data_IF_927255882731
#
_entry.id   IF_927255882731
#
_cell.length_a   1.000
_cell.length_b   1.000
_cell.length_c   1.000
_cell.angle_alpha   90.00
_cell.angle_beta   90.00
_cell.angle_gamma   90.00
#
_symmetry.space_group_name_H-M   'P 1'
#
loop_
_entity.id
_entity.type
_entity.pdbx_description
1 polymer ?
#
# COMPACT_ATOMS: atom_id res chain seq x y z
N UNK A 1 -48.85 -54.97 66.26
CA UNK A 1 -47.57 -54.23 65.53
C UNK A 1 -47.52 -53.35 65.10
N UNK A 2 -47.09 -51.94 65.10
CA UNK A 2 -47.10 -51.02 64.26
C UNK A 2 -46.54 -50.74 63.57
N UNK A 3 -46.02 -50.38 62.16
CA UNK A 3 -45.34 -49.97 61.48
C UNK A 3 -45.37 -48.47 61.78
N UNK A 4 -44.35 -47.41 62.01
CA UNK A 4 -43.84 -46.82 61.76
C UNK A 4 -43.15 -45.97 60.93
N UNK A 5 -43.68 -45.14 59.81
CA UNK A 5 -43.23 -44.61 57.93
C UNK A 5 -42.68 -43.65 58.71
N UNK A 6 -41.04 -43.34 58.29
CA UNK A 6 -40.64 -42.30 58.78
C UNK A 6 -40.21 -41.71 57.42
N UNK A 7 -41.26 -40.29 57.50
CA UNK A 7 -41.07 -39.50 56.10
C UNK A 7 -39.55 -39.34 55.84
N UNK A 8 -38.52 -38.79 55.39
CA UNK A 8 -37.86 -38.41 54.99
C UNK A 8 -38.39 -36.95 54.17
N UNK A 9 -37.97 -36.10 54.66
CA UNK A 9 -38.21 -34.33 54.04
C UNK A 9 -37.06 -33.92 53.74
N UNK A 10 -36.54 -34.49 52.01
CA UNK A 10 -36.20 -34.07 50.87
C UNK A 10 -35.74 -32.08 51.34
N UNK A 11 -35.42 -31.31 51.79
CA UNK A 11 -35.39 -29.93 51.67
C UNK A 11 -34.27 -29.51 50.76
N UNK A 12 -34.73 -29.55 49.17
CA UNK A 12 -33.78 -29.32 47.98
C UNK A 12 -33.63 -27.37 48.73
N UNK A 13 -32.83 -27.18 48.88
CA UNK A 13 -32.09 -25.86 48.78
C UNK A 13 -31.53 -25.16 47.60
N UNK A 14 -31.88 -24.63 46.81
CA UNK A 14 -32.14 -24.50 45.52
C UNK A 14 -31.70 -22.82 45.26
N UNK A 15 -30.04 -23.03 45.56
CA UNK A 15 -29.25 -22.14 45.24
C UNK A 15 -29.74 -20.84 43.94
N UNK A 16 -30.43 -20.28 44.50
CA UNK A 16 -30.83 -19.02 43.09
C UNK A 16 -29.02 -18.46 43.23
N UNK A 17 -28.58 -18.31 42.20
CA UNK A 17 -27.40 -17.98 41.73
C UNK A 17 -28.09 -16.39 41.44
N UNK A 18 -28.20 -15.25 41.63
CA UNK A 18 -28.63 -14.44 41.21
C UNK A 18 -27.62 -13.97 40.45
N UNK A 19 -27.82 -13.92 38.85
CA UNK A 19 -27.16 -13.27 38.71
C UNK A 19 -26.75 -12.14 38.32
N UNK A 20 -25.39 -11.35 39.00
CA UNK A 20 -25.30 -10.53 39.20
C UNK A 20 -25.24 -9.46 37.84
N UNK A 21 -26.56 -8.82 37.80
CA UNK A 21 -25.94 -8.06 36.78
C UNK A 21 -25.02 -6.73 36.41
N UNK A 22 -24.18 -7.42 35.82
CA UNK A 22 -22.71 -6.93 35.38
C UNK A 22 -23.08 -4.89 35.59
N UNK A 23 -22.79 -4.56 36.43
CA UNK A 23 -23.37 -2.76 36.60
C UNK A 23 -22.63 -1.94 35.03
N UNK A 24 -21.56 -2.47 35.31
CA UNK A 24 -21.07 -2.03 33.40
C UNK A 24 -21.28 -2.16 32.02
N UNK A 25 -22.40 -3.41 32.06
CA UNK A 25 -23.28 -3.61 30.67
C UNK A 25 -23.97 -2.21 30.20
N UNK A 26 -24.33 -1.28 31.48
CA UNK A 26 -24.90 -0.07 31.31
C UNK A 26 -24.04 0.68 30.73
N UNK A 27 -22.68 0.73 30.58
CA UNK A 27 -22.16 1.58 30.02
C UNK A 27 -21.79 1.50 28.59
N UNK A 28 -21.90 0.11 28.65
CA UNK A 28 -21.62 0.08 26.91
C UNK A 28 -23.15 -0.08 25.99
N UNK A 29 -24.45 -0.25 26.55
CA UNK A 29 -25.28 0.24 25.93
C UNK A 29 -26.17 1.63 26.17
N UNK A 30 -25.15 2.52 27.27
CA UNK A 30 -25.73 3.92 27.28
C UNK A 30 -25.16 4.37 25.83
N UNK A 31 -24.22 4.05 25.33
CA UNK A 31 -22.85 4.79 24.66
C UNK A 31 -22.79 6.29 25.05
N UNK A 32 -22.23 6.72 26.20
CA UNK A 32 -22.17 7.55 26.71
C UNK A 32 -21.15 8.75 25.73
N UNK A 33 -20.44 8.49 24.91
CA UNK A 33 -19.87 9.37 24.16
C UNK A 33 -20.43 9.49 23.10
N UNK A 34 -21.44 9.04 22.28
CA UNK A 34 -21.77 8.77 21.46
C UNK A 34 -20.61 8.30 20.32
N UNK A 35 -20.31 7.14 20.46
CA UNK A 35 -19.50 6.74 19.68
C UNK A 35 -19.76 5.93 19.00
N UNK A 36 -20.36 6.02 17.82
CA UNK A 36 -20.96 5.17 16.49
C UNK A 36 -19.55 4.08 16.41
N UNK A 37 -20.44 2.82 15.94
CA UNK A 37 -19.64 2.29 16.36
C UNK A 37 -18.29 2.38 14.96
N UNK A 38 -16.78 2.00 15.61
CA UNK A 38 -15.33 2.24 15.17
C UNK A 38 -15.88 3.10 13.40
N UNK A 39 -15.12 4.18 13.74
CA UNK A 39 -15.14 5.28 12.30
C UNK A 39 -14.89 4.00 11.61
N UNK A 40 -15.04 4.09 9.92
CA UNK A 40 -14.58 2.95 8.99
C UNK A 40 -13.57 3.44 8.82
N UNK A 41 -12.08 2.96 8.75
CA UNK A 41 -10.94 2.80 8.80
C UNK A 41 -10.97 4.08 7.58
N UNK A 42 -10.11 5.08 8.32
CA UNK A 42 -9.83 6.21 7.09
C UNK A 42 -9.09 6.26 6.62
N UNK A 43 -9.10 5.63 5.31
CA UNK A 43 -8.07 5.47 4.34
C UNK A 43 -7.10 6.25 4.56
N UNK A 44 -5.92 6.16 5.33
CA UNK A 44 -4.91 7.21 5.00
C UNK A 44 -4.34 7.35 4.07
N UNK A 45 -5.46 8.87 3.57
CA UNK A 45 -4.64 9.27 2.59
C UNK A 45 -3.34 9.78 2.37
N UNK A 46 -2.45 8.61 1.76
CA UNK A 46 -1.23 8.54 1.38
C UNK A 46 -0.94 9.84 1.43
N UNK A 47 -0.07 10.21 2.30
CA UNK A 47 0.70 11.87 2.36
C UNK A 47 0.76 12.52 1.19
N UNK A 48 0.46 13.57 0.06
CA UNK A 48 0.08 14.15 -0.71
C UNK A 48 2.20 13.82 -0.86
N UNK A 49 2.02 13.26 -2.13
CA UNK A 49 3.80 13.05 -2.65
C UNK A 49 3.94 14.30 -2.78
N UNK A 50 5.35 14.45 -2.20
CA UNK A 50 6.02 15.66 -2.23
C UNK A 50 5.60 15.87 -3.94
N UNK A 51 5.80 17.11 -4.23
CA UNK A 51 5.93 17.28 -6.10
C UNK A 51 6.97 17.21 -6.60
N UNK A 52 7.20 16.25 -7.44
CA UNK A 52 8.17 15.55 -8.06
C UNK A 52 8.83 16.61 -8.92
N UNK A 53 10.10 17.41 -8.75
CA UNK A 53 10.67 18.25 -9.67
C UNK A 53 10.98 17.40 -10.73
N UNK A 54 11.22 16.33 -11.19
CA UNK A 54 11.69 15.26 -11.80
C UNK A 54 11.08 14.42 -12.39
N UNK A 55 10.68 13.92 -13.51
CA UNK A 55 9.56 13.14 -14.16
C UNK A 55 10.91 12.07 -15.05
N UNK A 56 10.60 10.85 -14.61
CA UNK A 56 11.27 9.49 -15.07
C UNK A 56 10.26 8.78 -16.37
N UNK A 57 11.18 8.81 -17.89
CA UNK A 57 10.38 8.40 -18.85
C UNK A 57 10.93 7.33 -19.18
N UNK A 58 10.60 6.38 -19.96
CA UNK A 58 11.11 4.91 -20.64
C UNK A 58 11.19 5.32 -22.03
N UNK A 59 12.35 5.44 -22.37
CA UNK A 59 12.62 5.51 -23.84
C UNK A 59 12.77 4.21 -24.48
N UNK A 60 13.35 3.47 -23.72
CA UNK A 60 14.09 1.91 -24.59
C UNK A 60 14.07 0.91 -23.26
N UNK A 61 14.00 -0.80 -24.03
CA UNK A 61 14.34 -1.40 -23.50
C UNK A 61 15.48 -2.72 -24.73
N UNK A 62 16.46 -2.85 -24.74
CA UNK A 62 17.22 -3.27 -25.33
C UNK A 62 18.55 -3.97 -24.82
N UNK A 63 18.88 -5.17 -25.62
CA UNK A 63 19.97 -6.27 -25.71
C UNK A 63 21.44 -5.25 -26.08
N UNK A 64 22.55 -5.15 -25.18
CA UNK A 64 23.93 -5.19 -25.77
C UNK A 64 24.41 -6.06 -24.75
N UNK A 65 25.47 -6.86 -25.70
CA UNK A 65 26.41 -7.65 -25.35
C UNK A 65 25.50 -8.95 -24.39
N UNK A 66 24.46 -9.27 -24.44
CA UNK A 66 23.56 -10.30 -23.75
C UNK A 66 23.14 -9.87 -22.73
N UNK A 67 22.62 -8.80 -22.35
CA UNK A 67 22.21 -7.73 -20.97
C UNK A 67 21.46 -6.94 -21.51
N UNK A 68 20.18 -7.21 -20.77
CA UNK A 68 19.06 -6.45 -20.84
C UNK A 68 19.45 -5.06 -19.82
N UNK A 69 19.33 -3.87 -20.93
CA UNK A 69 19.37 -2.58 -20.39
C UNK A 69 17.79 -1.81 -20.69
N UNK A 70 17.91 -1.07 -19.69
CA UNK A 70 16.59 0.15 -20.16
C UNK A 70 17.65 1.38 -20.19
N UNK A 71 16.49 2.31 -20.93
CA UNK A 71 17.15 3.55 -21.36
C UNK A 71 15.90 4.44 -20.55
N UNK A 72 16.53 5.34 -20.04
CA UNK A 72 15.63 6.36 -18.99
C UNK A 72 15.87 7.69 -19.48
N UNK A 73 15.06 8.77 -20.03
CA UNK A 73 14.66 10.07 -20.02
C UNK A 73 14.43 10.82 -18.22
N UNK A 74 15.42 11.11 -18.03
CA UNK A 74 15.12 12.38 -16.79
C UNK A 74 14.83 13.76 -17.27
N UNK A 75 13.53 14.17 -17.22
CA UNK A 75 13.03 15.86 -17.41
C UNK A 75 12.82 16.42 -16.28
N UNK A 76 13.93 17.59 -16.06
CA UNK A 76 13.37 18.70 -14.84
C UNK A 76 12.44 19.32 -14.93
N UNK A 77 11.17 18.98 -14.33
CA UNK A 77 9.78 19.71 -14.72
C UNK A 77 9.58 21.24 -14.47
N UNK A 78 10.41 21.64 -13.40
CA UNK A 78 10.99 22.98 -13.63
C UNK A 78 11.31 23.39 -14.62
N UNK A 79 12.61 23.20 -14.75
CA UNK A 79 13.66 23.61 -16.19
C UNK A 79 13.28 22.71 -17.22
N UNK A 80 12.14 23.30 -18.12
CA UNK A 80 11.85 22.95 -19.43
C UNK A 80 12.44 22.95 -20.58
N UNK A 81 13.56 24.58 -20.41
CA UNK A 81 14.22 24.56 -21.12
C UNK A 81 15.84 23.51 -21.50
N UNK A 82 15.82 22.76 -20.33
CA UNK A 82 16.98 21.84 -20.02
C UNK A 82 16.44 20.64 -20.89
N UNK A 83 17.67 20.29 -21.57
CA UNK A 83 17.67 18.83 -22.25
C UNK A 83 17.10 17.73 -21.64
N UNK A 84 16.81 16.52 -21.83
CA UNK A 84 16.54 15.14 -20.89
C UNK A 84 18.04 15.04 -20.61
N UNK A 85 18.23 14.72 -19.61
CA UNK A 85 19.13 13.35 -19.37
C UNK A 85 19.05 11.86 -19.11
N UNK A 86 19.56 11.59 -20.11
CA UNK A 86 19.85 10.11 -20.35
C UNK A 86 20.34 8.99 -19.57
N UNK A 87 19.52 8.30 -19.20
CA UNK A 87 20.04 7.32 -18.67
C UNK A 87 20.49 5.59 -18.58
N UNK A 88 21.16 5.07 -18.82
CA UNK A 88 21.11 3.37 -19.61
C UNK A 88 21.73 2.59 -18.35
N UNK A 89 20.53 1.60 -17.85
CA UNK A 89 20.87 1.08 -16.76
C UNK A 89 20.73 -0.58 -16.85
N UNK A 90 21.36 -1.36 -16.16
CA UNK A 90 21.06 -2.80 -16.16
C UNK A 90 20.32 -2.91 -14.78
N UNK A 91 19.34 -4.23 -14.70
CA UNK A 91 19.19 -4.56 -13.22
C UNK A 91 19.90 -4.63 -12.41
N UNK A 92 19.29 -4.14 -11.06
CA UNK A 92 19.96 -4.32 -10.23
C UNK A 92 21.06 -2.84 -10.12
N UNK A 93 21.52 -2.37 -11.24
CA UNK A 93 22.26 -1.06 -11.13
C UNK A 93 21.55 0.19 -10.73
N UNK A 94 22.57 1.01 -9.81
CA UNK A 94 22.17 2.72 -9.31
C UNK A 94 22.90 3.58 -9.89
N UNK A 95 22.53 4.46 -10.55
CA UNK A 95 22.72 5.91 -10.67
C UNK A 95 21.45 7.14 -10.57
N UNK A 96 22.49 7.85 -10.24
CA UNK A 96 21.14 9.16 -9.83
C UNK A 96 20.61 9.13 -8.98
N UNK A 97 20.50 8.20 -7.96
CA UNK A 97 19.30 8.01 -6.92
C UNK A 97 18.21 6.99 -7.71
N UNK A 98 18.24 6.60 -8.95
CA UNK A 98 17.53 5.70 -9.34
C UNK A 98 18.28 4.08 -9.40
N UNK A 99 17.26 3.06 -9.25
CA UNK A 99 18.06 1.72 -9.01
C UNK A 99 16.90 0.81 -9.89
N UNK A 100 17.67 0.23 -11.31
CA UNK A 100 16.61 -0.60 -11.63
C UNK A 100 16.23 -1.99 -10.82
N UNK A 101 15.27 -1.87 -10.35
CA UNK A 101 15.08 -3.80 -9.60
C UNK A 101 15.06 -4.63 -10.57
N UNK A 102 14.06 -4.36 -12.10
CA UNK A 102 13.72 -5.74 -13.09
C UNK A 102 13.10 -4.73 -13.98
N UNK A 103 13.84 -5.58 -15.53
CA UNK A 103 13.32 -5.44 -16.59
C UNK A 103 12.85 -6.26 -17.36
N UNK A 104 11.32 -5.74 -17.56
CA UNK A 104 10.42 -6.94 -18.42
C UNK A 104 10.26 -6.33 -19.93
N UNK A 105 11.51 -6.97 -20.98
CA UNK A 105 10.85 -7.20 -22.41
C UNK A 105 9.80 -7.37 -22.88
N UNK A 106 8.73 -8.17 -22.29
CA UNK A 106 8.00 -9.12 -23.19
C UNK A 106 6.63 -8.21 -22.53
N UNK A 107 6.61 -7.34 -21.70
CA UNK A 107 5.24 -7.01 -21.43
C UNK A 107 5.97 -5.10 -21.55
N UNK A 108 7.18 -4.50 -22.02
CA UNK A 108 7.41 -3.31 -22.07
C UNK A 108 7.66 -3.03 -20.71
N UNK A 109 7.88 -3.38 -19.41
CA UNK A 109 7.74 -2.54 -18.26
C UNK A 109 9.26 -2.56 -17.48
N UNK A 110 9.60 -1.29 -16.87
CA UNK A 110 10.78 -1.92 -15.73
C UNK A 110 10.34 -1.49 -14.33
N UNK A 111 10.71 -1.89 -13.53
CA UNK A 111 10.42 -1.33 -12.10
C UNK A 111 11.48 -0.56 -11.65
N UNK A 112 11.81 0.23 -11.32
CA UNK A 112 12.64 1.40 -10.73
C UNK A 112 12.27 1.80 -8.94
N UNK A 113 13.09 1.59 -8.61
CA UNK A 113 13.13 1.94 -7.34
C UNK A 113 14.11 4.31 -7.57
N UNK A 114 13.18 4.96 -6.69
CA UNK A 114 13.91 5.95 -6.84
C UNK A 114 13.30 6.59 -5.38
N UNK A 115 14.55 7.29 -4.38
CA UNK A 115 14.03 7.30 -3.45
C UNK A 115 13.85 6.66 -2.27
N UNK A 116 13.94 5.51 -2.36
CA UNK A 116 13.57 4.34 -1.72
C UNK A 116 11.85 3.64 -2.23
N UNK A 117 11.62 4.40 -2.98
CA UNK A 117 10.12 3.84 -3.53
C UNK A 117 10.42 3.72 -5.37
N UNK A 118 9.32 2.38 -4.84
CA UNK A 118 9.26 1.49 -6.01
C UNK A 118 8.15 2.17 -7.13
N UNK A 119 8.77 2.16 -8.36
CA UNK A 119 7.87 3.02 -9.61
C UNK A 119 7.71 1.84 -10.78
N UNK A 120 6.92 1.43 -11.62
CA UNK A 120 6.78 0.76 -12.85
C UNK A 120 6.51 1.32 -13.76
N UNK A 121 7.39 1.77 -14.78
CA UNK A 121 7.44 2.53 -15.72
C UNK A 121 7.21 1.32 -17.05
N UNK A 122 6.35 2.13 -17.86
CA UNK A 122 5.32 1.28 -19.50
C UNK A 122 5.92 2.43 -20.50
N UNK A 123 5.79 1.79 -21.63
CA UNK A 123 5.57 2.43 -22.75
C UNK A 123 4.63 3.22 -23.01
N UNK A 124 3.80 2.56 -22.44
CA UNK A 124 2.29 3.12 -22.94
C UNK A 124 2.15 4.26 -22.11
N UNK A 125 2.32 4.84 -20.90
CA UNK A 125 2.02 5.35 -19.83
C UNK A 125 3.38 6.54 -19.95
N UNK A 126 4.50 6.11 -20.17
CA UNK A 126 5.55 6.73 -19.35
C UNK A 126 6.72 7.04 -20.60
N UNK A 127 6.24 7.51 -21.86
CA UNK A 127 6.87 7.25 -22.98
C UNK A 127 7.40 8.33 -23.38
N UNK A 128 8.53 8.98 -23.70
CA UNK A 128 9.05 10.28 -23.88
C UNK A 128 8.61 10.43 -25.40
N UNK A 129 7.94 11.71 -25.79
CA UNK A 129 7.35 12.13 -27.43
C UNK A 129 8.60 12.98 -27.71
N UNK A 130 9.45 12.41 -28.13
CA UNK A 130 10.61 13.23 -29.05
C UNK A 130 9.53 14.21 -30.15
N UNK A 131 9.96 15.57 -30.03
CA UNK A 131 9.06 16.32 -31.32
C UNK A 131 10.48 16.46 -32.42
N UNK A 132 10.29 15.40 -33.34
CA UNK A 132 11.01 15.75 -34.18
C UNK A 132 10.66 17.09 -35.14
N UNK A 133 12.05 18.25 -34.44
CA UNK A 133 11.83 19.12 -35.77
C UNK A 133 12.05 18.99 -37.02
N UNK A 134 10.81 19.47 -37.83
CA UNK A 134 10.97 19.09 -39.28
C UNK A 134 12.39 20.30 -39.75
N UNK A 135 13.05 19.46 -40.01
CA UNK A 135 14.18 19.92 -41.28
C UNK A 135 13.45 21.34 -41.82
N UNK A 136 14.06 22.02 -41.61
CA UNK A 136 13.33 23.35 -43.14
C UNK A 136 13.59 22.70 -44.61
#
# INVERSE_FOLDING_TARGET
>A
MAVVALGMLSVSTEIAWSAEKNPYLAISERNAFNLTSEPPPTRETAPPEPPRSEDIMLTGIYLHKGVERAALARVDTKKKAEPPTYLQLVAGEKKDGIEIVSIDKATGKVTIKEFGELRSLSFKENTFKTSVAKAP
#
